data_IF_716142171458
#
_entry.id   IF_716142171458
#
_cell.length_a   1.000
_cell.length_b   1.000
_cell.length_c   1.000
_cell.angle_alpha   90.00
_cell.angle_beta   90.00
_cell.angle_gamma   90.00
#
_symmetry.space_group_name_H-M   'P 1'
#
loop_
_entity.id
_entity.type
_entity.pdbx_description
1 polymer ?
#
# COMPACT_ATOMS: atom_id res chain seq x y z
N UNK A 1 21.31 -7.00 0.94
CA UNK A 1 20.92 -7.22 -0.47
C UNK A 1 21.43 -5.49 -0.69
N UNK A 2 22.20 -5.78 -1.95
CA UNK A 2 23.11 -4.87 -2.09
C UNK A 2 22.56 -4.38 -3.82
N UNK A 3 22.38 -3.09 -3.72
CA UNK A 3 22.26 -2.06 -5.11
C UNK A 3 23.34 -1.85 -5.51
N UNK A 4 23.28 -1.84 -6.99
CA UNK A 4 24.21 -1.11 -8.04
C UNK A 4 24.07 0.76 -7.42
N UNK A 5 25.09 1.01 -7.63
CA UNK A 5 24.97 2.61 -7.28
C UNK A 5 24.05 3.23 -8.27
N UNK A 6 23.61 4.65 -8.39
CA UNK A 6 22.62 5.25 -9.10
C UNK A 6 22.83 5.05 -10.81
N UNK A 7 24.46 5.49 -10.63
CA UNK A 7 25.04 6.38 -12.10
C UNK A 7 25.08 4.79 -12.98
N UNK A 8 25.35 3.51 -12.06
CA UNK A 8 25.10 1.95 -12.57
C UNK A 8 23.85 1.49 -13.03
N UNK A 9 22.81 1.68 -11.97
CA UNK A 9 21.39 2.13 -12.19
C UNK A 9 20.88 2.49 -13.63
N UNK A 10 21.26 4.03 -13.66
CA UNK A 10 20.82 5.17 -14.87
C UNK A 10 21.80 4.58 -16.38
N UNK A 11 23.08 3.56 -15.94
CA UNK A 11 23.43 3.14 -17.25
C UNK A 11 23.11 1.76 -18.33
N UNK A 12 22.20 1.14 -16.70
CA UNK A 12 21.30 0.13 -17.70
C UNK A 12 20.11 0.40 -17.85
N UNK A 13 19.66 1.19 -17.51
CA UNK A 13 18.33 1.88 -17.76
C UNK A 13 18.38 2.42 -19.13
N UNK A 14 19.46 2.91 -19.68
CA UNK A 14 19.99 3.78 -21.38
C UNK A 14 20.72 2.67 -21.73
N UNK A 15 21.21 2.11 -21.65
CA UNK A 15 22.14 0.89 -22.85
C UNK A 15 21.79 -0.66 -22.76
N UNK A 16 21.14 -0.82 -21.11
CA UNK A 16 20.80 -2.24 -21.58
C UNK A 16 19.77 -2.25 -20.78
N UNK A 17 18.08 -2.02 -20.60
CA UNK A 17 17.28 -2.11 -19.99
C UNK A 17 16.95 -3.64 -19.44
N UNK A 18 17.09 -4.52 -20.60
CA UNK A 18 16.70 -6.39 -20.07
C UNK A 18 17.46 -6.48 -18.83
N UNK A 19 18.47 -5.95 -18.55
CA UNK A 19 19.85 -6.42 -17.76
C UNK A 19 19.17 -5.48 -16.30
N UNK A 20 18.51 -4.33 -16.48
CA UNK A 20 17.99 -3.83 -15.30
C UNK A 20 16.65 -4.48 -15.15
N UNK A 21 15.73 -4.87 -15.88
CA UNK A 21 14.47 -5.89 -15.96
C UNK A 21 15.39 -6.89 -15.10
N UNK A 22 16.23 -8.02 -15.18
CA UNK A 22 16.71 -9.07 -14.24
C UNK A 22 17.19 -8.56 -13.03
N UNK A 23 17.91 -7.68 -13.34
CA UNK A 23 18.72 -7.49 -11.88
C UNK A 23 16.96 -7.18 -10.62
N UNK A 24 16.06 -6.28 -11.14
CA UNK A 24 14.74 -6.26 -10.23
C UNK A 24 14.38 -7.32 -10.03
N UNK A 25 14.24 -8.38 -10.87
CA UNK A 25 13.56 -9.94 -10.86
C UNK A 25 14.58 -10.67 -9.73
N UNK A 26 15.76 -10.41 -9.78
CA UNK A 26 16.98 -11.19 -8.89
C UNK A 26 16.59 -10.60 -7.22
N UNK A 27 16.15 -9.25 -7.28
CA UNK A 27 15.91 -8.79 -6.18
C UNK A 27 14.60 -9.11 -5.22
N UNK A 28 13.62 -9.30 -6.31
CA UNK A 28 12.22 -9.66 -5.62
C UNK A 28 12.58 -11.53 -5.38
N UNK A 29 12.70 -11.56 -6.28
CA UNK A 29 13.04 -13.17 -5.83
C UNK A 29 13.99 -13.38 -4.47
N UNK A 30 14.99 -12.57 -4.38
CA UNK A 30 15.45 -12.69 -3.05
C UNK A 30 15.30 -12.19 -2.01
N UNK A 31 14.20 -11.19 -2.01
CA UNK A 31 13.10 -10.62 -0.97
C UNK A 31 11.82 -11.81 -0.75
N UNK A 32 11.11 -12.75 -1.46
CA UNK A 32 10.39 -13.64 -1.54
C UNK A 32 10.83 -14.81 -0.64
N UNK A 33 12.19 -15.06 -1.01
CA UNK A 33 12.32 -16.43 -0.76
C UNK A 33 13.30 -16.22 0.62
N UNK A 34 12.93 -15.11 1.14
CA UNK A 34 13.28 -14.97 2.75
C UNK A 34 12.32 -14.83 3.70
N UNK A 35 10.94 -14.86 3.18
CA UNK A 35 9.58 -14.72 3.92
C UNK A 35 9.25 -16.49 4.07
N UNK A 36 8.34 -16.31 5.24
CA UNK A 36 7.33 -17.96 5.53
C UNK A 36 6.70 -17.95 3.98
N UNK A 37 6.63 -19.37 4.17
CA UNK A 37 6.16 -20.00 2.60
C UNK A 37 4.44 -19.58 2.66
N UNK A 38 3.88 -19.37 3.53
CA UNK A 38 2.52 -18.69 3.24
C UNK A 38 2.56 -16.94 3.32
N UNK A 39 3.56 -16.39 3.75
CA UNK A 39 3.79 -15.07 2.82
C UNK A 39 4.63 -15.30 1.52
N UNK A 40 5.09 -16.17 0.85
CA UNK A 40 5.96 -16.42 -0.32
C UNK A 40 4.53 -16.58 -1.41
N UNK A 41 3.53 -16.94 -1.14
CA UNK A 41 2.64 -17.17 -2.01
C UNK A 41 1.67 -15.96 -2.16
N UNK A 42 1.30 -15.17 -0.83
CA UNK A 42 0.94 -14.35 -1.06
C UNK A 42 1.69 -12.88 -2.34
N UNK A 43 2.90 -12.78 -1.48
CA UNK A 43 3.89 -11.89 -2.79
C UNK A 43 3.82 -12.17 -3.67
N UNK A 44 3.90 -13.29 -4.17
CA UNK A 44 3.96 -14.11 -6.15
C UNK A 44 2.34 -13.10 -6.43
N UNK A 45 1.86 -13.66 -5.49
CA UNK A 45 0.37 -12.92 -5.97
C UNK A 45 0.17 -11.53 -6.22
N UNK A 46 0.60 -10.87 -5.18
CA UNK A 46 1.10 -9.27 -5.31
C UNK A 46 2.03 -8.97 -6.78
N UNK A 47 3.32 -9.70 -6.39
CA UNK A 47 4.29 -8.97 -7.60
C UNK A 47 3.23 -9.46 -9.07
N UNK A 48 2.58 -10.55 -9.59
CA UNK A 48 1.56 -10.74 -10.83
C UNK A 48 0.99 -9.42 -10.68
N UNK A 49 0.15 -9.08 -10.27
CA UNK A 49 -0.61 -7.98 -10.25
C UNK A 49 0.13 -6.61 -10.63
N UNK A 50 1.60 -6.66 -9.91
CA UNK A 50 2.44 -5.09 -10.35
C UNK A 50 2.79 -5.17 -11.70
N UNK A 51 2.91 -6.73 -12.20
CA UNK A 51 3.71 -7.02 -13.51
C UNK A 51 2.57 -6.72 -14.29
N UNK A 52 1.15 -7.07 -14.19
CA UNK A 52 0.06 -7.07 -14.76
C UNK A 52 -0.06 -4.96 -14.94
N UNK A 53 0.09 -4.57 -14.41
CA UNK A 53 -0.21 -3.31 -14.02
C UNK A 53 0.83 -2.14 -14.86
N UNK A 54 2.39 -3.30 -15.20
CA UNK A 54 3.19 -2.10 -15.94
C UNK A 54 3.08 -2.67 -16.96
N UNK A 55 2.93 -3.64 -17.09
CA UNK A 55 2.15 -4.27 -18.90
C UNK A 55 0.78 -3.32 -19.55
N UNK A 56 -0.31 -3.19 -18.43
CA UNK A 56 -1.19 -2.60 -19.21
C UNK A 56 -0.55 -1.08 -19.25
N UNK A 57 0.30 -0.55 -18.43
CA UNK A 57 0.32 1.04 -18.04
C UNK A 57 0.88 1.53 -20.09
N UNK A 58 0.55 2.72 -20.04
CA UNK A 58 1.11 3.74 -21.25
C UNK A 58 2.34 4.05 -21.33
N UNK A 59 3.02 4.23 -20.00
CA UNK A 59 4.79 4.58 -20.53
C UNK A 59 4.59 4.25 -18.80
N UNK A 60 6.12 4.62 -18.43
CA UNK A 60 6.60 4.27 -16.74
C UNK A 60 6.14 5.22 -15.90
N UNK A 61 5.83 6.34 -16.28
CA UNK A 61 5.44 7.21 -15.41
C UNK A 61 3.75 7.02 -15.17
N UNK A 62 2.68 6.69 -15.73
CA UNK A 62 1.49 6.12 -15.94
C UNK A 62 1.96 4.27 -14.66
N UNK A 63 2.41 3.53 -15.18
CA UNK A 63 2.85 2.52 -14.16
C UNK A 63 3.29 3.07 -12.73
N UNK A 64 4.08 3.42 -12.88
CA UNK A 64 4.66 4.61 -11.20
C UNK A 64 3.61 5.38 -10.84
N UNK A 65 2.32 5.48 -11.27
CA UNK A 65 1.23 6.38 -10.58
C UNK A 65 0.40 4.94 -10.22
N UNK A 66 -0.28 4.27 -11.36
CA UNK A 66 -0.41 3.14 -10.94
C UNK A 66 0.01 1.76 -9.56
N UNK A 67 1.14 1.70 -9.32
CA UNK A 67 1.50 0.93 -7.97
C UNK A 67 1.24 2.13 -7.22
N UNK A 68 1.71 3.41 -7.57
CA UNK A 68 1.68 4.40 -5.92
C UNK A 68 0.17 4.22 -5.78
N UNK A 69 -0.81 4.19 -6.82
CA UNK A 69 -1.80 4.07 -5.79
C UNK A 69 -2.45 3.01 -5.39
N UNK A 70 -2.42 1.91 -6.09
CA UNK A 70 -2.67 0.41 -4.98
C UNK A 70 -1.76 0.49 -3.63
N UNK A 71 -0.76 0.73 -3.87
CA UNK A 71 0.08 0.88 -2.07
C UNK A 71 -0.78 1.90 -0.85
N UNK A 72 -1.22 3.10 -1.85
CA UNK A 72 -2.50 4.24 -1.31
C UNK A 72 -3.75 3.44 -0.87
N UNK A 73 -4.03 2.68 -1.61
CA UNK A 73 -5.47 2.45 -1.59
C UNK A 73 -5.56 0.51 -0.81
N UNK A 74 -4.15 0.09 -0.43
CA UNK A 74 -4.33 -0.87 0.07
C UNK A 74 -3.97 -0.08 1.77
N UNK A 75 -3.11 0.85 1.86
CA UNK A 75 -3.00 1.80 3.32
C UNK A 75 -4.68 2.17 3.61
N UNK A 76 -5.22 2.70 2.67
CA UNK A 76 -6.56 3.41 3.15
C UNK A 76 -7.29 2.55 3.59
N UNK A 77 -7.27 1.01 3.07
CA UNK A 77 -7.94 -0.06 3.25
C UNK A 77 -7.77 -0.45 5.17
N UNK A 78 -6.26 -0.73 4.81
CA UNK A 78 -6.13 -1.15 6.22
C UNK A 78 -6.20 0.03 7.39
N UNK A 79 -5.88 1.49 7.41
CA UNK A 79 -6.21 2.40 8.07
C UNK A 79 -8.06 2.66 8.54
N UNK A 80 -8.76 2.10 7.32
CA UNK A 80 -10.07 2.35 7.67
C UNK A 80 -10.92 1.20 8.47
N UNK A 81 -10.44 0.26 8.11
CA UNK A 81 -10.55 -1.23 9.34
C UNK A 81 -10.06 -0.67 10.61
N UNK A 82 -8.64 -0.60 10.82
CA UNK A 82 -8.39 -0.57 12.00
C UNK A 82 -9.46 1.29 12.67
N UNK A 83 -9.98 1.95 12.34
CA UNK A 83 -10.96 3.23 12.58
C UNK A 83 -11.41 2.28 13.20
N UNK A 84 -12.46 1.35 12.54
CA UNK A 84 -13.89 0.87 12.54
C UNK A 84 -13.58 -0.03 13.58
N UNK A 85 -12.72 -0.69 13.60
CA UNK A 85 -12.18 -1.94 14.96
C UNK A 85 -12.10 -0.84 16.26
N UNK A 86 -11.42 0.04 16.26
CA UNK A 86 -11.08 0.94 17.25
C UNK A 86 -12.50 1.62 17.66
N UNK A 87 -13.15 2.30 16.75
CA UNK A 87 -14.86 2.22 16.94
C UNK A 87 -15.61 1.39 17.68
N UNK A 88 -15.69 0.30 17.40
CA UNK A 88 -16.60 -0.73 17.90
C UNK A 88 -15.78 -1.05 19.35
N UNK A 89 -14.21 -0.52 19.80
CA UNK A 89 -14.21 -1.09 20.99
C UNK A 89 -14.44 0.19 21.89
N UNK A 90 -14.56 1.23 21.48
CA UNK A 90 -15.32 2.08 22.61
C UNK A 90 -17.10 2.63 22.41
N UNK A 91 -17.44 1.86 21.50
CA UNK A 91 -19.04 1.72 21.43
C UNK A 91 -19.82 0.92 22.16
N UNK A 92 -19.23 -0.10 22.93
CA UNK A 92 -19.56 -0.71 24.05
C UNK A 92 -19.24 -0.48 25.29
N UNK A 93 -18.04 1.10 25.61
CA UNK A 93 -18.45 1.74 26.80
C UNK A 93 -18.34 3.20 26.34
N UNK A 94 -19.47 3.66 25.72
CA UNK A 94 -19.73 5.27 25.41
C UNK A 94 -20.84 5.35 26.76
N UNK A 95 -19.97 6.11 27.53
CA UNK A 95 -20.98 6.32 28.95
C UNK A 95 -22.10 7.19 28.84
N UNK A 96 -23.08 6.60 28.90
CA UNK A 96 -24.70 6.75 29.30
C UNK A 96 -24.64 8.42 29.56
N UNK A 97 -24.21 9.35 28.62
CA UNK A 97 -24.30 11.05 29.42
C UNK A 97 -25.64 11.06 29.31
N UNK A 98 -25.93 12.11 30.17
CA UNK A 98 -27.18 12.58 30.94
C UNK A 98 -27.44 13.92 30.01
N UNK A 99 -28.44 13.80 28.96
CA UNK A 99 -28.43 14.96 28.16
C UNK A 99 -28.39 16.24 28.38
N UNK A 100 -28.87 16.60 29.83
CA UNK A 100 -28.74 18.36 29.70
C UNK A 100 -27.39 18.67 29.85
N UNK A 101 -25.69 18.01 29.80
CA UNK A 101 -24.73 18.55 29.76
C UNK A 101 -23.61 18.28 29.14
N UNK A 102 -23.60 17.70 27.93
CA UNK A 102 -22.70 16.65 26.86
C UNK A 102 -23.43 16.68 26.13
N UNK A 103 -22.92 17.77 24.98
CA UNK A 103 -23.25 17.68 23.55
C UNK A 103 -22.23 16.77 22.99
N UNK A 104 -22.88 16.09 22.35
CA UNK A 104 -21.59 15.05 21.31
C UNK A 104 -21.27 15.59 19.99
N UNK A 105 -19.97 15.81 19.43
CA UNK A 105 -19.61 16.47 18.27
C UNK A 105 -20.01 16.29 17.05
N UNK A 106 -21.16 14.93 17.21
CA UNK A 106 -21.55 14.25 15.79
C UNK A 106 -22.83 15.68 15.82
N UNK A 107 -23.78 15.47 16.62
CA UNK A 107 -25.05 16.23 16.81
C UNK A 107 -24.73 18.18 16.67
N UNK A 108 -23.49 18.08 17.29
CA UNK A 108 -23.17 19.58 16.97
C UNK A 108 -22.85 20.05 15.24
N UNK A 109 -22.32 19.39 14.61
CA UNK A 109 -22.17 19.90 13.27
C UNK A 109 -23.71 19.65 12.49
N UNK A 110 -24.50 18.66 12.68
CA UNK A 110 -25.91 18.38 12.20
C UNK A 110 -26.85 19.50 12.81
N UNK A 111 -26.64 20.36 13.20
CA UNK A 111 -27.26 21.31 13.58
C UNK A 111 -27.14 22.75 13.15
N UNK A 112 -25.57 22.39 12.55
CA UNK A 112 -25.16 23.63 11.58
C UNK A 112 -25.16 23.77 10.00
N UNK A 113 -26.60 22.96 9.43
CA UNK A 113 -26.98 22.74 8.44
C UNK A 113 -28.53 23.19 8.59
#
# INVERSE_FOLDING_TARGET
MELPDFDTLRRLAVAEPERLDELLRQQIEGLIDRVSPEQQQRLRGLQFRIDCQRQLAKNNMDSCIRIAAMMHDSFYSMRSEMIQLNANLYADQAPVYRENNVVSFFDYYRKKK
#
